data_IF_667221703071
#
_entry.id   IF_667221703071
#
_cell.length_a   1.000
_cell.length_b   1.000
_cell.length_c   1.000
_cell.angle_alpha   90.00
_cell.angle_beta   90.00
_cell.angle_gamma   90.00
#
_symmetry.space_group_name_H-M   'P 1'
#
loop_
_entity.id
_entity.type
_entity.pdbx_description
1 polymer ?
#
# COMPACT_ATOMS: atom_id res chain seq x y z
N UNK A 1 8.39 3.36 -24.90
CA UNK A 1 8.03 3.70 -23.57
C UNK A 1 7.37 5.49 -23.37
N UNK A 2 5.97 5.16 -23.17
CA UNK A 2 5.31 6.80 -23.13
C UNK A 2 6.00 7.65 -21.57
N UNK A 3 6.53 8.92 -21.72
CA UNK A 3 6.43 9.46 -20.30
C UNK A 3 5.36 9.98 -19.66
N UNK A 4 5.12 10.60 -18.03
CA UNK A 4 4.35 10.94 -17.81
C UNK A 4 4.91 12.01 -17.18
N UNK A 5 4.08 12.76 -17.00
CA UNK A 5 4.36 14.52 -16.27
C UNK A 5 3.26 14.68 -15.34
N UNK A 6 4.03 14.73 -13.93
CA UNK A 6 3.44 15.47 -13.11
C UNK A 6 3.34 17.28 -13.16
N UNK A 7 2.30 18.47 -13.87
CA UNK A 7 2.08 19.11 -14.26
C UNK A 7 1.84 20.20 -12.34
N UNK A 8 3.04 20.70 -11.90
CA UNK A 8 2.69 21.73 -10.17
C UNK A 8 1.43 22.60 -10.91
N UNK A 9 0.45 22.63 -9.74
CA UNK A 9 -0.71 23.38 -9.79
C UNK A 9 -0.15 24.86 -9.47
N UNK A 10 0.61 25.07 -8.63
CA UNK A 10 1.37 26.08 -8.30
C UNK A 10 1.65 26.93 -9.46
N UNK A 11 2.29 26.45 -10.65
CA UNK A 11 3.18 27.86 -11.29
C UNK A 11 3.01 27.14 -12.94
N UNK A 12 2.23 25.81 -13.13
CA UNK A 12 2.11 25.42 -14.17
C UNK A 12 2.89 24.42 -15.00
N UNK A 13 4.17 24.41 -13.90
CA UNK A 13 5.54 23.79 -14.69
C UNK A 13 5.70 22.21 -14.26
N UNK A 14 6.21 21.54 -15.67
CA UNK A 14 6.67 19.98 -14.75
C UNK A 14 7.45 19.80 -13.30
N UNK A 15 6.87 19.11 -12.39
CA UNK A 15 7.53 19.15 -11.48
C UNK A 15 8.58 17.52 -11.42
N UNK A 16 7.45 16.99 -11.99
CA UNK A 16 8.26 15.30 -12.13
C UNK A 16 8.23 14.64 -13.00
N UNK A 17 8.68 13.84 -13.88
CA UNK A 17 8.69 13.01 -15.12
C UNK A 17 8.79 11.24 -14.69
N UNK A 18 8.09 10.49 -15.37
CA UNK A 18 8.28 9.03 -15.32
C UNK A 18 7.67 8.76 -16.88
N UNK A 19 8.60 7.43 -16.72
CA UNK A 19 8.41 6.52 -17.92
C UNK A 19 6.97 5.69 -17.50
N UNK A 20 6.39 5.09 -18.18
CA UNK A 20 5.58 4.22 -18.28
C UNK A 20 6.23 2.53 -18.31
N UNK A 21 5.59 1.64 -17.54
CA UNK A 21 6.15 0.37 -18.01
C UNK A 21 5.20 0.26 -18.83
N UNK A 22 6.16 -0.89 -19.79
CA UNK A 22 5.59 -1.80 -21.01
C UNK A 22 4.96 -2.53 -20.91
N UNK A 23 4.06 -3.30 -21.27
CA UNK A 23 3.46 -4.19 -21.30
C UNK A 23 4.34 -5.44 -21.01
N UNK A 24 5.41 -5.92 -21.22
CA UNK A 24 5.82 -6.64 -20.95
C UNK A 24 6.59 -6.67 -19.39
N UNK A 25 6.91 -5.45 -18.88
CA UNK A 25 7.90 -5.44 -17.92
C UNK A 25 6.52 -5.58 -16.76
N UNK A 26 5.38 -5.54 -17.19
CA UNK A 26 4.11 -5.22 -16.41
C UNK A 26 4.03 -6.68 -15.63
N UNK A 27 4.22 -7.64 -16.87
CA UNK A 27 4.17 -9.07 -16.84
C UNK A 27 4.89 -9.36 -15.81
N UNK A 28 6.43 -9.16 -16.27
CA UNK A 28 7.47 -9.65 -15.87
C UNK A 28 7.61 -9.43 -14.47
N UNK A 29 6.67 -8.05 -13.48
CA UNK A 29 6.34 -7.82 -12.12
C UNK A 29 5.34 -8.46 -11.98
N UNK A 30 4.45 -8.68 -12.47
CA UNK A 30 3.24 -9.70 -11.77
C UNK A 30 3.97 -10.96 -11.90
N UNK A 31 4.73 -11.57 -12.44
CA UNK A 31 5.69 -12.47 -12.03
C UNK A 31 6.52 -12.89 -10.69
N UNK A 32 7.30 -11.32 -10.69
CA UNK A 32 7.79 -11.67 -9.13
C UNK A 32 7.08 -11.68 -7.98
N UNK A 33 5.63 -10.64 -8.56
CA UNK A 33 4.81 -10.56 -7.05
C UNK A 33 4.25 -11.69 -6.77
N UNK A 34 3.89 -12.85 -7.97
CA UNK A 34 3.23 -13.72 -7.12
C UNK A 34 4.59 -15.05 -6.81
N UNK A 35 5.85 -14.63 -6.94
CA UNK A 35 7.00 -15.62 -6.38
C UNK A 35 7.36 -15.05 -5.04
N UNK A 36 7.03 -13.93 -4.55
CA UNK A 36 7.11 -13.10 -3.74
C UNK A 36 6.38 -13.68 -2.50
N UNK A 37 4.73 -13.30 -3.06
CA UNK A 37 3.67 -13.72 -2.40
C UNK A 37 3.65 -15.21 -1.24
N UNK A 38 4.44 -16.34 -2.08
CA UNK A 38 4.42 -17.52 -1.63
C UNK A 38 5.37 -17.19 -0.77
N UNK A 39 6.48 -17.06 -0.39
CA UNK A 39 7.35 -16.59 0.77
C UNK A 39 6.35 -15.84 2.02
N UNK A 40 5.89 -14.44 1.33
CA UNK A 40 5.37 -13.57 2.06
C UNK A 40 4.09 -14.15 3.04
N UNK A 41 3.11 -14.52 2.05
CA UNK A 41 2.19 -15.56 3.06
C UNK A 41 2.52 -16.95 3.79
N UNK A 42 3.63 -17.45 3.97
CA UNK A 42 4.37 -18.17 4.99
C UNK A 42 4.68 -17.86 6.02
N UNK A 43 5.19 -16.57 6.05
CA UNK A 43 5.35 -15.75 7.24
C UNK A 43 4.04 -15.65 8.44
N UNK A 44 4.29 -15.82 10.22
CA UNK A 44 3.35 -15.45 11.04
C UNK A 44 2.74 -14.47 10.63
N UNK A 45 1.25 -13.83 11.09
CA UNK A 45 0.56 -13.15 11.00
C UNK A 45 1.44 -11.77 11.59
N UNK A 46 1.89 -11.85 13.09
CA UNK A 46 2.58 -10.78 13.77
C UNK A 46 3.40 -10.81 13.25
N UNK A 47 4.55 -11.26 12.51
CA UNK A 47 6.01 -11.07 11.91
C UNK A 47 5.48 -10.04 11.03
N UNK A 48 4.49 -10.13 9.82
CA UNK A 48 3.43 -9.44 8.99
C UNK A 48 3.45 -7.86 9.31
N UNK A 49 3.12 -7.76 10.65
CA UNK A 49 2.18 -7.19 11.04
C UNK A 49 3.54 -5.99 11.63
N UNK A 50 4.30 -6.94 12.07
CA UNK A 50 5.79 -6.03 12.44
C UNK A 50 6.21 -5.09 11.47
N UNK A 51 6.67 -5.84 9.64
CA UNK A 51 7.21 -5.18 8.90
C UNK A 51 6.31 -4.30 8.28
N UNK A 52 5.01 -3.99 8.14
CA UNK A 52 3.91 -3.49 7.61
C UNK A 52 3.93 -2.21 8.53
N UNK A 53 4.21 -2.14 9.78
CA UNK A 53 4.47 -1.10 10.55
C UNK A 53 5.65 -0.30 10.74
N UNK A 54 6.93 -1.24 10.68
CA UNK A 54 7.86 -0.71 10.66
C UNK A 54 8.09 0.32 8.90
N UNK A 55 7.68 -0.25 7.87
CA UNK A 55 7.39 0.32 7.14
C UNK A 55 6.61 1.63 6.68
N UNK A 56 5.71 1.88 7.96
CA UNK A 56 4.71 2.87 7.82
C UNK A 56 5.62 3.80 8.80
N UNK A 57 6.55 3.67 9.74
CA UNK A 57 7.56 4.15 10.22
C UNK A 57 8.30 5.10 9.35
N UNK A 58 9.26 4.24 8.91
CA UNK A 58 9.49 4.77 7.15
C UNK A 58 9.77 5.82 6.99
N UNK A 59 7.96 5.63 6.40
CA UNK A 59 7.42 6.80 5.73
C UNK A 59 7.18 7.89 6.66
N UNK A 60 6.60 7.99 7.89
CA UNK A 60 6.79 8.97 9.19
C UNK A 60 8.50 9.31 8.65
N UNK A 61 9.41 9.06 8.84
CA UNK A 61 10.99 9.64 8.65
C UNK A 61 11.14 10.70 7.47
N UNK A 62 10.22 10.21 6.53
CA UNK A 62 10.35 10.95 5.29
C UNK A 62 9.19 12.39 4.88
N UNK A 63 8.57 12.49 6.09
CA UNK A 63 7.50 13.40 6.54
C UNK A 63 8.09 14.78 5.61
N UNK A 64 9.25 15.34 6.02
CA UNK A 64 9.57 16.71 5.43
C UNK A 64 9.92 16.61 4.47
N UNK A 65 10.23 15.95 3.42
CA UNK A 65 10.36 15.40 1.87
C UNK A 65 8.93 16.03 1.41
N UNK A 66 7.83 14.87 2.04
CA UNK A 66 6.73 14.14 1.36
C UNK A 66 5.70 15.36 1.51
N UNK A 67 5.74 16.40 2.35
CA UNK A 67 5.27 17.85 2.18
C UNK A 67 5.28 18.69 1.58
N UNK A 68 6.48 19.18 1.35
CA UNK A 68 6.93 19.76 -0.07
C UNK A 68 6.77 19.26 -1.39
N UNK A 69 6.79 17.81 -1.62
CA UNK A 69 6.35 16.87 -2.59
C UNK A 69 4.58 17.36 -3.07
N UNK A 70 3.95 17.26 -2.07
CA UNK A 70 2.38 17.02 -1.94
C UNK A 70 2.29 18.98 -2.28
N UNK A 71 2.92 19.50 -2.10
CA UNK A 71 2.49 20.57 -1.58
C UNK A 71 2.83 21.36 -3.69
N UNK A 72 3.79 20.31 -3.73
CA UNK A 72 4.08 20.81 -5.36
C UNK A 72 3.42 20.13 -6.61
N UNK A 73 2.94 18.88 -6.26
CA UNK A 73 2.39 18.03 -6.74
C UNK A 73 0.98 18.38 -7.15
N UNK A 74 0.46 18.77 -5.75
CA UNK A 74 -1.39 18.96 -6.12
C UNK A 74 -1.91 20.28 -5.26
N UNK A 75 -0.46 21.04 -5.02
CA UNK A 75 -1.24 22.90 -4.52
C UNK A 75 -1.43 22.18 -3.13
N UNK A 76 -1.34 21.43 -2.17
CA UNK A 76 -1.72 21.28 -0.82
C UNK A 76 -1.16 22.55 -0.10
N UNK A 77 -1.18 23.32 0.03
CA UNK A 77 -0.53 24.21 1.45
C UNK A 77 0.02 23.46 2.59
N UNK A 78 1.82 23.72 2.73
CA UNK A 78 2.87 23.30 3.30
C UNK A 78 1.98 23.25 4.88
N UNK A 79 1.47 24.22 5.34
CA UNK A 79 0.84 25.04 6.36
C UNK A 79 -0.46 23.34 7.17
N UNK A 80 -0.79 22.73 5.84
CA UNK A 80 -1.80 21.67 6.59
C UNK A 80 -0.72 20.44 6.80
N UNK A 81 0.68 20.58 6.79
CA UNK A 81 1.04 19.30 6.61
C UNK A 81 1.44 17.42 5.69
N UNK A 82 1.58 16.93 5.60
CA UNK A 82 1.47 15.68 5.55
C UNK A 82 0.00 14.72 5.79
N UNK A 83 0.06 13.61 5.13
CA UNK A 83 -1.39 12.71 5.74
C UNK A 83 -0.60 11.82 6.93
N UNK A 84 0.62 11.89 7.13
CA UNK A 84 1.07 10.65 8.34
C UNK A 84 0.31 10.23 8.88
N UNK A 85 -0.41 11.75 9.99
CA UNK A 85 -0.86 10.92 11.02
C UNK A 85 -2.36 9.81 10.89
N UNK A 86 -2.98 10.26 9.83
CA UNK A 86 -4.01 9.72 9.30
C UNK A 86 -3.26 7.94 8.35
N UNK A 87 -2.47 8.69 8.00
CA UNK A 87 -1.66 7.15 7.68
C UNK A 87 -1.25 6.16 8.68
N UNK A 88 -0.76 6.83 9.69
CA UNK A 88 -0.42 5.56 10.69
C UNK A 88 -1.38 4.67 11.41
N UNK A 89 -2.57 5.95 12.05
CA UNK A 89 -3.95 5.87 12.12
C UNK A 89 -4.50 4.47 11.77
N UNK A 90 -4.73 4.31 10.26
CA UNK A 90 -5.30 3.72 9.20
C UNK A 90 -4.76 2.37 9.61
N UNK A 91 -3.62 2.54 9.19
CA UNK A 91 -2.45 1.23 9.60
C UNK A 91 -2.40 0.85 10.93
N UNK A 92 -2.42 0.88 11.83
CA UNK A 92 -2.45 0.59 13.36
C UNK A 92 -3.77 0.35 13.68
N UNK A 93 -4.83 0.90 13.25
CA UNK A 93 -6.42 -0.02 13.28
C UNK A 93 -6.15 -1.09 12.67
N UNK A 94 -6.12 -1.35 11.10
CA UNK A 94 -5.96 -2.52 10.39
C UNK A 94 -5.02 -3.74 11.04
N UNK A 95 -4.09 -3.01 12.07
CA UNK A 95 -2.92 -3.88 12.34
C UNK A 95 -4.15 -4.66 13.51
N UNK A 96 -4.58 -4.10 14.42
CA UNK A 96 -4.85 -4.31 15.90
C UNK A 96 -6.39 -5.36 15.64
N UNK A 97 -6.89 -5.07 14.20
CA UNK A 97 -7.98 -6.03 14.40
C UNK A 97 -7.61 -7.54 13.89
N UNK A 98 -6.52 -7.46 13.06
CA UNK A 98 -6.12 -8.63 12.18
C UNK A 98 -6.30 -9.77 12.63
N UNK A 99 -5.98 -10.15 13.71
CA UNK A 99 -5.83 -11.85 14.38
C UNK A 99 -7.68 -11.94 14.35
N UNK A 100 -8.40 -10.86 14.76
CA UNK A 100 -9.95 -11.25 14.83
C UNK A 100 -10.34 -11.67 13.45
N UNK A 101 -9.75 -10.67 12.43
CA UNK A 101 -10.75 -10.15 11.15
C UNK A 101 -10.31 -11.83 10.37
N UNK A 102 -9.26 -12.45 10.61
CA UNK A 102 -8.12 -13.45 9.79
C UNK A 102 -8.49 -14.77 10.35
N UNK A 103 -9.01 -15.04 11.45
CA UNK A 103 -9.34 -16.14 12.55
C UNK A 103 -9.89 -16.83 11.43
N UNK A 104 -10.09 -18.38 11.64
CA UNK A 104 -10.92 -19.23 11.37
C UNK A 104 -12.53 -19.18 11.61
N UNK A 105 -13.37 -19.26 10.90
CA UNK A 105 -14.88 -19.16 11.47
C UNK A 105 -14.89 -21.14 11.90
N UNK A 106 -15.41 -20.87 13.04
CA UNK A 106 -15.72 -22.26 13.20
C UNK A 106 -16.96 -22.95 13.02
N UNK A 107 -17.56 -23.85 12.72
CA UNK A 107 -18.80 -24.18 12.23
C UNK A 107 -19.72 -25.18 13.16
N UNK A 108 -18.47 -26.35 13.20
CA UNK A 108 -18.65 -27.44 14.50
C UNK A 108 -17.31 -28.04 14.57
N UNK A 109 -17.45 -28.91 15.91
CA UNK A 109 -16.45 -29.76 15.94
C UNK A 109 -17.29 -30.54 17.00
N UNK A 110 -16.92 -31.65 16.55
CA UNK A 110 -18.03 -32.89 16.81
C UNK A 110 -16.30 -34.18 17.38
N UNK A 111 -16.88 -35.15 18.20
CA UNK A 111 -15.97 -36.21 17.86
C UNK A 111 -15.60 -37.00 16.72
N UNK A 112 -16.24 -36.48 15.41
CA UNK A 112 -15.70 -37.56 14.66
C UNK A 112 -15.00 -36.25 13.32
N UNK A 113 -15.63 -34.70 13.33
CA UNK A 113 -15.07 -34.03 12.59
C UNK A 113 -14.51 -32.09 12.69
N UNK A 114 -13.99 -31.69 12.93
CA UNK A 114 -13.63 -30.41 12.76
C UNK A 114 -13.91 -29.76 11.03
N UNK A 115 -14.88 -28.83 11.88
CA UNK A 115 -15.32 -27.88 10.18
C UNK A 115 -15.28 -26.51 10.53
N UNK A 116 -14.57 -25.70 9.50
CA UNK A 116 -13.70 -24.12 9.80
C UNK A 116 -13.72 -23.95 8.31
N UNK A 117 -14.46 -22.30 8.25
CA UNK A 117 -14.01 -21.88 7.14
C UNK A 117 -12.96 -20.53 7.15
N UNK A 118 -11.80 -21.33 6.41
CA UNK A 118 -10.54 -20.39 6.47
C UNK A 118 -10.23 -19.67 5.69
N UNK A 119 -9.86 -18.07 6.17
CA UNK A 119 -9.51 -17.02 5.09
C UNK A 119 -7.91 -17.23 4.55
N UNK A 120 -7.90 -17.47 3.58
CA UNK A 120 -6.70 -17.42 2.47
C UNK A 120 -6.31 -16.21 2.13
N UNK A 121 -4.84 -15.61 1.73
CA UNK A 121 -4.60 -14.67 0.62
C UNK A 121 -4.95 -15.18 -0.82
N UNK A 122 -5.94 -13.66 -1.54
CA UNK A 122 -6.17 -13.79 -2.68
C UNK A 122 -4.63 -13.88 -3.79
N UNK A 123 -3.47 -13.70 -3.31
CA UNK A 123 -2.48 -13.55 -4.03
C UNK A 123 -2.08 -12.50 -4.42
N UNK A 124 -2.05 -11.61 -5.34
CA UNK A 124 -1.48 -10.50 -5.78
C UNK A 124 -2.99 -9.47 -5.65
N UNK A 125 -3.21 -8.00 -5.36
CA UNK A 125 -4.12 -6.69 -4.61
C UNK A 125 -3.40 -5.63 -5.88
N UNK A 126 -4.45 -5.94 -7.01
CA UNK A 126 -4.29 -4.34 -7.40
C UNK A 126 -4.64 -3.36 -6.92
N UNK A 127 -3.83 -2.14 -6.78
CA UNK A 127 -4.64 -1.38 -5.68
C UNK A 127 -4.05 0.15 -7.00
N UNK A 128 -5.60 0.76 -7.18
CA UNK A 128 -5.49 2.04 -7.96
C UNK A 128 -5.49 2.99 -6.66
N UNK A 129 -4.61 3.67 -6.15
CA UNK A 129 -4.86 4.91 -5.51
C UNK A 129 -5.38 6.22 -6.02
N UNK A 130 -5.82 7.36 -5.49
CA UNK A 130 -6.62 8.32 -6.21
C UNK A 130 -5.42 9.53 -5.70
N UNK A 131 -5.55 10.74 -6.39
CA UNK A 131 -4.59 11.91 -6.16
C UNK A 131 -4.93 12.96 -4.69
N UNK A 132 -5.69 12.65 -4.30
CA UNK A 132 -6.69 13.69 -3.26
C UNK A 132 -6.24 13.86 -2.45
N UNK A 133 -5.82 12.80 -1.53
CA UNK A 133 -5.36 11.77 -0.04
C UNK A 133 -4.63 10.67 -0.65
N UNK A 134 -3.42 10.81 -1.58
CA UNK A 134 -2.79 9.57 -1.84
C UNK A 134 -2.29 8.62 -0.69
N UNK A 135 -1.60 9.04 0.19
CA UNK A 135 -1.60 8.36 1.32
C UNK A 135 -2.44 7.70 2.04
N UNK A 136 -3.22 8.35 2.50
CA UNK A 136 -4.01 8.16 3.44
C UNK A 136 -5.05 6.44 3.16
N UNK A 137 -5.59 7.14 1.26
CA UNK A 137 -6.66 6.30 0.49
C UNK A 137 -5.71 5.16 0.37
N UNK A 138 -4.43 4.67 -0.26
CA UNK A 138 -3.66 3.99 -0.64
C UNK A 138 -3.65 3.00 0.70
N UNK A 139 -3.03 3.48 1.90
CA UNK A 139 -2.93 2.50 2.87
C UNK A 139 -4.18 1.55 3.77
N UNK A 140 -5.48 2.25 3.73
CA UNK A 140 -6.65 1.53 3.87
C UNK A 140 -6.52 -0.08 2.97
N UNK A 141 -5.76 -0.10 1.89
CA UNK A 141 -5.98 -1.21 0.84
C UNK A 141 -4.52 -1.98 1.17
N UNK A 142 -3.16 -1.27 1.00
CA UNK A 142 -2.22 -1.78 1.19
C UNK A 142 -2.08 -2.64 2.53
N UNK A 143 -2.21 -2.14 3.49
CA UNK A 143 -1.95 -2.58 5.11
C UNK A 143 -2.49 -3.88 5.07
N UNK A 144 -3.97 -3.97 5.04
CA UNK A 144 -4.86 -5.12 4.86
C UNK A 144 -4.10 -6.36 3.95
N UNK A 145 -4.35 -5.35 2.63
CA UNK A 145 -3.63 -6.67 1.75
C UNK A 145 -2.72 -7.63 2.27
N UNK A 146 -1.33 -6.58 2.46
CA UNK A 146 -0.03 -7.19 3.28
C UNK A 146 -0.03 -7.88 4.55
N UNK A 147 -0.91 -7.49 5.38
CA UNK A 147 -1.36 -8.27 6.84
C UNK A 147 -1.72 -9.22 6.72
N UNK A 148 -3.02 -9.45 5.57
CA UNK A 148 -3.54 -10.95 5.28
C UNK A 148 -2.93 -11.86 4.15
N UNK A 149 -1.40 -11.28 4.27
CA UNK A 149 -0.78 -12.60 3.32
C UNK A 149 -0.75 -12.23 2.12
N UNK A 150 -1.28 -11.07 0.96
CA UNK A 150 -1.38 -10.95 -0.23
C UNK A 150 0.16 -9.96 -0.42
N UNK A 151 0.13 -9.60 -1.62
CA UNK A 151 1.43 -8.55 -2.21
C UNK A 151 0.80 -7.58 -3.20
N UNK A 152 1.09 -6.73 -3.14
CA UNK A 152 0.67 -5.39 -3.73
C UNK A 152 1.33 -5.08 -5.01
N UNK A 153 0.05 -4.88 -6.10
CA UNK A 153 0.33 -4.54 -7.23
C UNK A 153 -0.17 -2.54 -7.13
N UNK A 154 0.51 -1.38 -7.08
CA UNK A 154 0.43 -0.36 -6.25
C UNK A 154 0.21 0.38 -8.26
N UNK A 155 -1.29 1.11 -8.29
CA UNK A 155 -0.81 2.11 -9.51
C UNK A 155 -1.15 3.79 -8.71
N UNK A 156 -0.47 4.26 -8.55
CA UNK A 156 -0.98 5.45 -7.79
C UNK A 156 -1.18 6.54 -9.13
N UNK A 157 -1.95 7.75 -8.35
CA UNK A 157 -2.17 8.70 -9.26
C UNK A 157 -0.47 9.76 -10.39
N UNK A 158 -1.52 9.73 -11.56
CA UNK A 158 -0.56 10.45 -12.02
C UNK A 158 0.04 12.28 -11.84
N UNK A 159 -0.97 12.76 -11.12
CA UNK A 159 -1.36 13.46 -10.20
C UNK A 159 0.11 13.93 -9.31
N UNK A 160 -0.36 12.89 -8.32
CA UNK A 160 0.94 12.58 -7.44
C UNK A 160 2.24 11.63 -7.80
N UNK A 161 2.81 11.70 -8.88
CA UNK A 161 3.91 10.65 -9.17
C UNK A 161 4.72 10.16 -8.72
N UNK A 162 5.17 11.23 -7.08
CA UNK A 162 5.99 10.54 -6.35
C UNK A 162 5.78 9.55 -5.44
N UNK A 163 4.52 9.83 -5.18
CA UNK A 163 4.14 9.05 -3.83
C UNK A 163 4.22 7.50 -3.41
N UNK A 164 3.80 7.02 -5.18
CA UNK A 164 4.16 5.28 -5.54
C UNK A 164 6.09 5.11 -4.95
N UNK A 165 6.19 6.13 -5.19
CA UNK A 165 8.12 5.70 -4.85
C UNK A 165 8.51 5.48 -3.76
N UNK A 166 7.43 6.36 -2.73
CA UNK A 166 7.79 6.73 -0.69
C UNK A 166 7.20 5.27 -0.53
N UNK A 167 5.88 5.04 -1.06
CA UNK A 167 4.84 3.34 -0.67
C UNK A 167 5.80 2.09 -0.76
N UNK A 168 6.76 2.47 -1.74
CA UNK A 168 7.30 0.87 -1.89
C UNK A 168 7.98 0.68 -0.50
N UNK A 169 8.60 1.22 0.49
CA UNK A 169 9.17 1.64 1.61
C UNK A 169 8.49 0.64 2.67
N UNK A 170 7.09 -0.01 2.49
CA UNK A 170 6.14 -0.54 3.17
C UNK A 170 6.33 -2.07 2.49
#
# INVERSE_FOLDING_TARGET
>A
MNEIKCISPIDGKVFATRNTLSLKDAKDEIQRLRTAQSAWSARPLSERISLVMAGVEAIGKMNDQIVPELAKMMGRPIRYGGEFGGFQERAQYMSDIAADALKDIEISDDSSFKRYIRRVPHGIVFVIAPWNYPYMTAINTIAPALIAGNVVALKHATQTLLVGLSLIHI
#
